data_IF_522236930151
#
_entry.id   IF_522236930151
#
_cell.length_a   1.000
_cell.length_b   1.000
_cell.length_c   1.000
_cell.angle_alpha   90.00
_cell.angle_beta   90.00
_cell.angle_gamma   90.00
#
_symmetry.space_group_name_H-M   'P 1'
#
loop_
_entity.id
_entity.type
_entity.pdbx_description
1 polymer ?
#
# COMPACT_ATOMS: atom_id res chain seq x y z
N UNK A 1 -0.36 7.69 -28.30
CA UNK A 1 -1.03 8.34 -26.78
C UNK A 1 0.24 8.81 -26.78
N UNK A 2 -0.40 10.57 -26.17
CA UNK A 2 0.87 11.68 -25.96
C UNK A 2 0.94 11.48 -24.80
N UNK A 3 2.26 11.82 -24.48
CA UNK A 3 3.24 11.78 -23.52
C UNK A 3 2.33 12.87 -22.06
N UNK A 4 1.80 13.36 -22.36
CA UNK A 4 0.59 14.36 -21.46
C UNK A 4 -0.03 13.65 -20.62
N UNK A 5 -1.11 12.59 -21.16
CA UNK A 5 -2.12 11.88 -20.74
C UNK A 5 -1.44 10.58 -19.99
N UNK A 6 -0.39 10.38 -20.14
CA UNK A 6 0.66 9.28 -19.38
C UNK A 6 1.30 9.84 -17.71
N UNK A 7 0.91 11.02 -17.57
CA UNK A 7 1.90 11.50 -16.63
C UNK A 7 1.18 11.73 -14.86
N UNK A 8 -0.21 11.61 -15.59
CA UNK A 8 -1.51 11.55 -14.69
C UNK A 8 -1.45 10.06 -14.03
N UNK A 9 -1.53 8.96 -14.82
CA UNK A 9 -1.77 7.78 -14.40
C UNK A 9 -0.74 6.94 -14.09
N UNK A 10 0.39 6.81 -14.08
CA UNK A 10 1.14 5.92 -13.22
C UNK A 10 1.10 6.70 -11.85
N UNK A 11 1.08 7.54 -11.25
CA UNK A 11 1.22 8.04 -9.81
C UNK A 11 0.03 7.85 -9.38
N UNK A 12 -0.84 7.99 -9.62
CA UNK A 12 -1.90 7.64 -9.41
C UNK A 12 -3.05 6.51 -9.19
N UNK A 13 -1.81 5.40 -10.41
CA UNK A 13 -2.32 4.29 -10.45
C UNK A 13 -1.23 3.73 -9.07
N UNK A 14 0.12 4.09 -8.63
CA UNK A 14 0.55 3.41 -7.74
C UNK A 14 0.57 3.99 -6.53
N UNK A 15 -0.29 5.04 -5.91
CA UNK A 15 -1.15 5.81 -4.86
C UNK A 15 -2.38 4.90 -4.51
N UNK A 16 -3.01 4.71 -5.53
CA UNK A 16 -4.12 4.31 -5.41
C UNK A 16 -3.98 2.01 -4.97
N UNK A 17 -3.05 1.72 -6.01
CA UNK A 17 -2.68 0.30 -5.31
C UNK A 17 -2.03 0.29 -3.84
N UNK A 18 -1.00 1.08 -3.88
CA UNK A 18 -0.50 1.27 -2.18
C UNK A 18 -1.48 1.59 -1.67
N UNK A 19 -2.93 2.48 -1.27
CA UNK A 19 -4.02 2.58 -0.59
C UNK A 19 -4.64 1.47 -0.42
N UNK A 20 -4.88 0.98 -1.43
CA UNK A 20 -5.86 -0.20 -1.37
C UNK A 20 -5.02 -1.49 -0.31
N UNK A 21 -3.97 -1.60 -0.56
CA UNK A 21 -3.08 -2.81 0.00
C UNK A 21 -2.58 -2.07 1.43
N UNK A 22 -2.08 -1.03 1.50
CA UNK A 22 -1.58 -0.80 3.03
C UNK A 22 -2.96 -0.94 3.85
N UNK A 23 -4.28 -0.58 3.39
CA UNK A 23 -5.54 -0.69 4.01
C UNK A 23 -5.63 -2.21 4.53
N UNK A 24 -5.96 -2.91 3.43
CA UNK A 24 -5.91 -4.44 3.31
C UNK A 24 -4.88 -5.03 4.72
N UNK A 25 -3.68 -4.59 4.76
CA UNK A 25 -2.52 -5.37 5.65
C UNK A 25 -2.46 -4.97 6.83
N UNK A 26 -3.14 -3.76 6.91
CA UNK A 26 -3.06 -3.18 8.12
C UNK A 26 -4.74 -3.51 8.99
N UNK A 27 -5.58 -3.77 8.22
CA UNK A 27 -6.94 -4.08 9.17
C UNK A 27 -6.54 -5.78 9.06
N UNK A 28 -6.15 -6.42 8.55
CA UNK A 28 -5.73 -7.64 9.25
C UNK A 28 -4.90 -8.08 9.89
N UNK A 29 -3.93 -7.24 9.81
CA UNK A 29 -3.38 -6.74 11.45
C UNK A 29 -3.52 -6.58 12.86
N UNK A 30 -4.52 -5.52 12.28
CA UNK A 30 -5.28 -4.94 13.60
C UNK A 30 -6.65 -5.59 13.85
N UNK A 31 -6.98 -6.94 13.24
CA UNK A 31 -8.18 -7.90 13.32
C UNK A 31 -7.29 -8.86 14.21
N UNK A 32 -6.34 -9.32 13.54
CA UNK A 32 -5.21 -10.27 14.61
C UNK A 32 -5.52 -9.55 15.79
N UNK A 33 -4.32 -8.87 15.77
CA UNK A 33 -3.71 -8.52 16.97
C UNK A 33 -4.93 -8.01 18.08
N UNK A 34 -6.15 -7.46 17.77
CA UNK A 34 -6.87 -6.81 18.69
C UNK A 34 -7.96 -8.80 18.75
N UNK A 35 -8.34 -9.47 18.07
CA UNK A 35 -8.50 -11.17 18.45
C UNK A 35 -7.74 -11.80 19.39
N UNK A 36 -6.43 -11.88 18.97
CA UNK A 36 -5.42 -12.43 20.15
C UNK A 36 -4.66 -12.41 21.49
N UNK A 37 -5.23 -10.36 21.18
CA UNK A 37 -5.22 -9.61 22.45
C UNK A 37 -4.03 -9.90 22.99
N UNK A 38 -2.27 -10.36 22.97
CA UNK A 38 -1.16 -10.64 23.88
C UNK A 38 -1.36 -9.35 24.85
N UNK A 39 -1.61 -10.65 26.29
CA UNK A 39 -1.52 -9.74 27.18
C UNK A 39 -2.31 -8.80 28.02
N UNK A 40 -3.44 -8.81 27.06
CA UNK A 40 -4.47 -7.78 27.59
C UNK A 40 -4.67 -6.28 26.77
N UNK A 41 -3.42 -6.14 26.18
CA UNK A 41 -2.86 -4.53 25.69
C UNK A 41 -4.71 -3.80 24.72
N UNK A 42 -4.42 -5.08 23.96
CA UNK A 42 -6.07 -4.34 22.89
C UNK A 42 -7.02 -3.69 23.51
N UNK A 43 -7.53 -4.80 24.12
CA UNK A 43 -8.53 -4.83 25.04
C UNK A 43 -8.88 -5.40 26.48
N UNK A 44 -9.68 -4.87 27.20
CA UNK A 44 -9.34 -5.42 28.65
C UNK A 44 -11.06 -5.13 29.38
N UNK A 45 -10.87 -5.36 30.43
CA UNK A 45 -12.72 -4.82 30.92
C UNK A 45 -12.98 -3.59 30.97
N UNK A 46 -12.41 -2.63 30.92
CA UNK A 46 -12.76 -1.28 30.57
C UNK A 46 -12.98 -0.96 29.32
N UNK A 47 -12.45 -1.80 28.03
CA UNK A 47 -12.71 -1.93 26.71
C UNK A 47 -11.69 -1.86 25.83
N UNK A 48 -11.60 -1.09 24.64
CA UNK A 48 -10.32 -0.82 23.99
C UNK A 48 -9.53 0.01 23.97
N UNK A 49 -8.32 -0.67 23.90
CA UNK A 49 -7.44 0.54 24.33
C UNK A 49 -6.93 0.87 22.58
N UNK A 50 -7.38 2.32 22.31
CA UNK A 50 -7.15 2.64 21.06
C UNK A 50 -5.77 3.20 21.03
N UNK A 51 -5.02 3.11 21.51
CA UNK A 51 -4.10 3.89 21.59
C UNK A 51 -3.22 2.80 21.00
N UNK A 52 -2.81 1.82 21.37
CA UNK A 52 -2.36 0.53 20.99
C UNK A 52 -3.05 0.53 19.50
N UNK A 53 -4.23 0.49 19.44
CA UNK A 53 -4.53 0.16 18.19
C UNK A 53 -4.37 1.31 16.89
N UNK A 54 -4.49 2.06 17.48
CA UNK A 54 -3.47 3.18 16.44
C UNK A 54 -2.21 3.47 15.99
N UNK A 55 -1.12 3.05 17.03
CA UNK A 55 0.16 2.79 17.14
C UNK A 55 0.15 1.47 15.50
N UNK A 56 -0.45 0.54 16.22
CA UNK A 56 -0.27 -0.48 15.22
C UNK A 56 -0.59 0.13 14.12
N UNK A 57 -1.70 0.52 13.96
CA UNK A 57 -2.71 0.99 12.35
C UNK A 57 -1.58 1.49 11.86
N UNK A 58 -0.69 2.55 12.67
CA UNK A 58 0.38 3.84 12.05
C UNK A 58 1.29 2.92 11.37
N UNK A 59 2.17 2.26 12.16
CA UNK A 59 3.05 1.11 12.35
C UNK A 59 3.16 0.33 10.81
N UNK A 60 1.36 -0.11 10.65
CA UNK A 60 1.90 -1.22 9.78
C UNK A 60 1.45 0.08 8.00
N UNK A 61 -0.19 0.73 8.57
CA UNK A 61 -0.28 1.60 7.31
C UNK A 61 0.90 2.07 6.79
N UNK A 62 1.81 2.81 7.42
CA UNK A 62 2.70 4.28 6.83
C UNK A 62 3.90 3.36 5.80
N UNK A 63 4.74 2.43 6.25
CA UNK A 63 5.76 1.92 5.58
C UNK A 63 4.85 0.44 4.62
N UNK A 64 3.83 0.38 4.57
CA UNK A 64 3.00 -0.69 3.59
C UNK A 64 2.86 -0.09 2.25
N UNK A 65 1.95 0.96 2.80
CA UNK A 65 1.87 2.40 1.73
C UNK A 65 3.18 2.71 1.06
N UNK A 66 3.74 3.34 1.45
CA UNK A 66 5.28 3.91 0.79
C UNK A 66 6.10 2.42 -0.03
N UNK A 67 6.13 1.13 0.59
CA UNK A 67 6.77 0.28 -0.44
C UNK A 67 5.64 0.36 -1.48
N UNK A 68 4.51 -0.36 -1.36
CA UNK A 68 3.50 -0.44 -2.01
C UNK A 68 3.13 0.19 -3.43
N UNK A 69 3.09 1.71 -2.94
CA UNK A 69 3.25 2.48 -3.71
C UNK A 69 4.15 2.88 -4.82
N UNK A 70 5.74 2.74 -4.32
CA UNK A 70 7.14 2.69 -4.92
C UNK A 70 6.95 1.56 -5.74
N UNK A 71 6.78 0.11 -5.18
CA UNK A 71 7.24 -0.77 -6.14
C UNK A 71 6.27 -0.86 -7.33
N UNK A 72 4.75 -0.36 -6.92
CA UNK A 72 3.61 -0.34 -7.96
C UNK A 72 4.38 0.39 -9.25
N UNK A 73 4.63 1.74 -8.34
CA UNK A 73 4.89 2.77 -9.59
C UNK A 73 6.43 2.48 -10.06
N UNK A 74 7.59 1.68 -10.45
CA UNK A 74 8.36 1.15 -10.55
C UNK A 74 8.59 -0.04 -11.10
N UNK A 75 7.22 -0.58 -11.33
CA UNK A 75 6.83 -1.73 -12.02
C UNK A 75 6.24 -1.26 -13.32
N UNK A 76 5.60 -0.82 -12.95
CA UNK A 76 4.55 0.05 -14.10
C UNK A 76 5.72 0.88 -15.05
N UNK A 77 6.36 1.66 -14.58
CA UNK A 77 7.56 2.19 -15.15
C UNK A 77 8.80 1.38 -16.34
N UNK A 78 9.45 0.27 -15.54
CA UNK A 78 9.98 -0.55 -16.07
C UNK A 78 9.26 -1.37 -17.25
N UNK A 79 7.81 -1.71 -17.23
CA UNK A 79 7.09 -2.52 -17.81
C UNK A 79 7.06 -1.54 -19.34
N UNK A 80 6.51 -0.51 -19.30
CA UNK A 80 6.31 0.27 -20.55
C UNK A 80 7.34 0.71 -20.98
N UNK A 81 8.83 0.62 -20.30
CA UNK A 81 10.05 1.42 -20.86
C UNK A 81 10.32 -0.28 -21.50
N UNK A 82 9.93 -1.33 -21.19
CA UNK A 82 10.39 -2.51 -22.06
C UNK A 82 9.41 -2.48 -23.20
N UNK A 83 7.72 -2.33 -23.33
CA UNK A 83 7.22 -2.02 -24.53
C UNK A 83 7.45 -1.08 -25.33
N UNK A 84 7.97 0.44 -25.13
CA UNK A 84 8.89 0.94 -25.67
C UNK A 84 9.69 0.51 -26.58
N UNK A 85 10.86 -0.06 -26.07
CA UNK A 85 12.14 -0.53 -26.20
C UNK A 85 11.81 -1.96 -27.55
N UNK A 86 10.45 -2.74 -27.17
CA UNK A 86 9.81 -3.30 -28.50
C UNK A 86 9.16 -3.04 -29.74
N UNK A 87 8.69 -1.59 -29.47
CA UNK A 87 7.78 -0.91 -30.42
C UNK A 87 9.22 -0.54 -31.66
N UNK A 88 9.92 0.29 -30.44
CA UNK A 88 10.98 1.29 -31.78
C UNK A 88 12.14 -0.25 -32.96
N UNK A 89 12.50 -0.98 -31.70
CA UNK A 89 12.96 -2.02 -32.22
C UNK A 89 12.34 -3.11 -34.31
N UNK A 90 10.75 -2.79 -33.66
CA UNK A 90 9.60 -3.59 -34.69
C UNK A 90 9.28 -2.61 -35.97
N UNK A 91 9.95 -0.99 -36.34
CA UNK A 91 9.79 -0.11 -36.72
C UNK A 91 11.29 0.17 -37.33
#
# INVERSE_FOLDING_TARGET
>A
MKLSDMKYNFCSLGLLIGGIVSVLVTMIILVWEWVENPGGVFHDQNGTNWNFVFDTASSWFVPTFLYAALIVTVLYLLLYAIQWIKQVRQK
#
